data_IF_515866738629
#
_entry.id   IF_515866738629
#
_cell.length_a   1.000
_cell.length_b   1.000
_cell.length_c   1.000
_cell.angle_alpha   90.00
_cell.angle_beta   90.00
_cell.angle_gamma   90.00
#
_symmetry.space_group_name_H-M   'P 1'
#
loop_
_entity.id
_entity.type
_entity.pdbx_description
1 polymer ?
#
# COMPACT_ATOMS: atom_id res chain seq x y z
N UNK A 1 -2.64 -14.98 -2.69
CA UNK A 1 -3.01 -14.41 -1.84
C UNK A 1 -1.49 -14.94 -0.87
N UNK A 2 -1.02 -14.00 0.24
CA UNK A 2 0.17 -14.67 1.20
C UNK A 2 -0.62 -14.62 2.78
N UNK A 3 0.36 -15.00 3.05
CA UNK A 3 0.38 -15.36 4.56
C UNK A 3 1.98 -15.21 5.19
N UNK A 4 1.64 -13.65 5.82
CA UNK A 4 2.89 -13.11 5.95
C UNK A 4 2.77 -12.64 7.62
N UNK A 5 3.54 -13.35 8.21
CA UNK A 5 3.29 -12.99 9.79
C UNK A 5 2.05 -13.78 10.34
N UNK A 6 1.49 -14.30 9.54
CA UNK A 6 0.03 -14.39 9.88
C UNK A 6 -0.85 -13.37 9.62
N UNK A 7 -0.67 -12.76 8.98
CA UNK A 7 -1.46 -11.77 8.11
C UNK A 7 -2.17 -11.97 6.55
N UNK A 8 -3.14 -12.01 6.08
CA UNK A 8 -3.52 -12.23 5.11
C UNK A 8 -3.16 -11.33 4.11
N UNK A 9 -2.58 -11.34 3.20
CA UNK A 9 -2.15 -10.39 2.09
C UNK A 9 -2.56 -10.67 0.59
N UNK A 10 -2.97 -9.99 0.18
CA UNK A 10 -3.67 -10.24 -1.37
C UNK A 10 -2.28 -9.30 -2.50
N UNK A 11 -1.37 -9.93 -2.43
CA UNK A 11 -0.96 -9.50 -3.65
C UNK A 11 -1.62 -9.34 -5.07
N UNK A 12 -1.77 -7.82 -5.36
CA UNK A 12 -2.48 -7.70 -6.79
C UNK A 12 -1.80 -7.69 -7.91
N UNK A 13 -2.17 -8.18 -9.17
CA UNK A 13 -1.57 -7.95 -10.58
C UNK A 13 -2.43 -6.83 -10.80
N UNK A 14 -3.45 -6.00 -10.66
CA UNK A 14 -4.11 -5.13 -11.28
C UNK A 14 -3.34 -3.60 -10.54
N UNK A 15 -3.73 -2.84 -11.80
CA UNK A 15 -3.19 -1.44 -11.87
C UNK A 15 -4.38 -0.61 -10.95
N UNK A 16 -3.84 0.22 -10.21
CA UNK A 16 -4.49 1.22 -8.89
C UNK A 16 -4.35 2.90 -9.64
N UNK A 17 -5.42 2.97 -10.26
CA UNK A 17 -5.12 4.81 -11.20
C UNK A 17 -5.87 5.36 -10.69
N UNK A 18 -6.84 5.28 -9.84
CA UNK A 18 -8.12 6.00 -9.23
C UNK A 18 -8.66 5.56 -8.36
N UNK A 19 -9.62 6.49 -7.13
CA UNK A 19 -10.19 5.96 -6.17
C UNK A 19 -11.41 4.76 -6.41
N UNK A 20 -11.72 4.75 -8.13
CA UNK A 20 -12.79 3.50 -7.81
C UNK A 20 -12.21 1.69 -8.02
N UNK A 21 -10.89 2.06 -8.46
CA UNK A 21 -10.00 1.08 -8.73
C UNK A 21 -9.80 0.51 -7.41
N UNK A 22 -9.40 1.46 -6.25
CA UNK A 22 -9.56 1.33 -5.01
C UNK A 22 -10.71 0.20 -4.70
N UNK A 23 -11.47 0.90 -4.67
CA UNK A 23 -12.58 0.46 -4.19
C UNK A 23 -13.22 -1.22 -4.67
N UNK A 24 -13.19 -1.33 -5.74
CA UNK A 24 -13.43 -2.52 -6.95
C UNK A 24 -12.07 -3.61 -5.87
N UNK A 25 -11.28 -3.02 -6.08
CA UNK A 25 -9.79 -3.67 -5.52
C UNK A 25 -9.66 -4.22 -3.94
N UNK A 26 -10.67 -3.40 -3.25
CA UNK A 26 -10.49 -3.78 -1.59
C UNK A 26 -11.56 -4.52 -1.60
N UNK A 27 -13.08 -4.27 -2.54
CA UNK A 27 -14.41 -5.62 -2.30
C UNK A 27 -13.83 -7.20 -2.37
N UNK A 28 -13.04 -6.96 -4.20
CA UNK A 28 -12.60 -8.25 -4.46
C UNK A 28 -11.75 -9.16 -3.68
N UNK A 29 -10.54 -8.46 -2.82
CA UNK A 29 -10.06 -8.81 -1.67
C UNK A 29 -10.83 -9.28 -0.74
N UNK A 30 -11.48 -8.52 -0.20
CA UNK A 30 -12.10 -9.08 0.99
C UNK A 30 -13.29 -10.26 0.96
N UNK A 31 -13.99 -10.14 -0.57
CA UNK A 31 -14.99 -11.37 -0.47
C UNK A 31 -14.09 -12.10 -0.88
N UNK A 32 -12.85 -12.33 -2.06
CA UNK A 32 -12.74 -13.37 -2.87
C UNK A 32 -11.40 -13.99 -1.74
N UNK A 33 -10.94 -13.46 -1.25
CA UNK A 33 -9.49 -13.99 -0.47
C UNK A 33 -9.58 -13.53 0.98
N UNK A 34 -10.69 -12.67 1.49
CA UNK A 34 -10.73 -12.57 2.86
C UNK A 34 -9.69 -11.57 3.18
N UNK A 35 -8.94 -11.06 2.65
CA UNK A 35 -7.81 -10.04 3.03
C UNK A 35 -7.73 -9.15 3.76
N UNK A 36 -6.48 -8.85 4.60
CA UNK A 36 -6.53 -8.13 5.42
C UNK A 36 -5.53 -6.51 5.19
N UNK A 37 -4.81 -6.81 3.87
CA UNK A 37 -3.97 -6.17 3.19
C UNK A 37 -3.95 -6.32 2.15
N UNK A 38 -3.44 -5.02 1.08
CA UNK A 38 -2.98 -5.37 -0.09
C UNK A 38 -2.04 -4.49 -0.54
N UNK A 39 -0.84 -5.97 -1.31
CA UNK A 39 -0.16 -5.37 -1.91
C UNK A 39 0.01 -5.02 -3.21
N UNK A 40 0.82 -4.10 -3.64
CA UNK A 40 0.97 -3.56 -4.74
C UNK A 40 2.51 -2.94 -5.52
N UNK A 41 3.25 -3.35 -6.60
CA UNK A 41 4.51 -2.26 -6.67
C UNK A 41 4.32 -1.33 -7.37
N UNK A 42 5.07 -0.52 -7.03
CA UNK A 42 5.27 0.83 -7.70
C UNK A 42 4.65 1.30 -8.79
N UNK A 43 4.87 -0.07 -9.98
CA UNK A 43 4.78 0.22 -11.50
C UNK A 43 2.85 0.14 -11.45
N UNK A 44 2.19 -0.27 -10.57
CA UNK A 44 0.76 -0.92 -10.65
C UNK A 44 0.09 0.30 -10.16
N UNK A 45 0.76 1.31 -8.86
CA UNK A 45 0.35 2.79 -8.40
C UNK A 45 0.73 3.87 -9.76
N UNK A 46 1.95 3.28 -10.66
CA UNK A 46 1.70 4.79 -11.61
C UNK A 46 2.46 6.02 -10.50
N UNK A 47 2.95 6.72 -11.37
CA UNK A 47 3.99 8.26 -11.32
C UNK A 47 2.93 8.75 -10.30
N UNK A 48 1.25 9.22 -10.59
CA UNK A 48 0.74 9.91 -10.11
C UNK A 48 0.23 9.86 -8.45
N UNK A 49 0.61 8.65 -8.21
CA UNK A 49 0.49 8.00 -6.57
C UNK A 49 1.69 8.79 -5.73
N UNK A 50 2.48 8.72 -6.39
CA UNK A 50 4.16 9.45 -5.68
C UNK A 50 3.95 10.79 -5.77
N UNK A 51 3.41 11.63 -6.45
CA UNK A 51 3.57 12.72 -6.49
C UNK A 51 2.22 13.27 -5.68
N UNK A 52 2.53 13.70 -4.85
CA UNK A 52 1.85 14.17 -3.81
C UNK A 52 0.90 15.26 -3.33
N UNK A 53 1.35 16.32 -4.45
CA UNK A 53 0.29 17.40 -5.00
C UNK A 53 -0.70 17.08 -5.42
N UNK A 54 -0.66 15.84 -6.05
CA UNK A 54 -2.16 15.13 -6.52
C UNK A 54 -3.60 15.70 -5.93
N UNK A 55 -2.63 14.76 -4.64
CA UNK A 55 -3.57 14.51 -3.81
C UNK A 55 -4.68 13.07 -3.61
N UNK A 56 -3.73 12.44 -5.17
CA UNK A 56 -4.52 10.88 -5.84
C UNK A 56 -3.86 10.10 -4.65
N UNK A 57 -2.84 9.86 -3.72
CA UNK A 57 -2.54 8.90 -2.79
C UNK A 57 -2.99 9.05 -1.69
N UNK A 58 -3.50 10.51 -1.07
CA UNK A 58 -4.81 10.59 -0.13
C UNK A 58 -5.66 10.46 -0.11
N UNK A 59 -6.43 10.24 -0.91
CA UNK A 59 -7.95 9.95 -1.44
C UNK A 59 -7.83 7.90 -1.69
N UNK A 60 -6.91 7.89 -2.25
CA UNK A 60 -6.55 6.64 -2.12
C UNK A 60 -6.43 5.75 -0.69
N UNK A 61 -5.20 6.79 -0.11
CA UNK A 61 -5.23 5.82 1.02
C UNK A 61 -6.44 6.08 2.62
N UNK A 62 -7.26 6.84 1.84
CA UNK A 62 -8.05 7.23 2.86
C UNK A 62 -9.89 6.16 2.57
N UNK A 63 -9.86 5.79 1.46
CA UNK A 63 -10.67 4.73 0.99
C UNK A 63 -9.78 3.34 1.78
N UNK A 64 -9.22 2.52 1.84
CA UNK A 64 -8.27 1.75 2.51
C UNK A 64 -8.58 1.79 3.99
N UNK A 65 -8.01 3.08 4.82
CA UNK A 65 -8.91 3.38 5.79
C UNK A 65 -10.27 3.22 6.37
N UNK A 66 -10.81 3.44 5.12
CA UNK A 66 -12.87 3.84 5.64
C UNK A 66 -13.30 2.41 5.58
N UNK A 67 -12.78 1.41 4.52
CA UNK A 67 -12.99 0.28 4.69
C UNK A 67 -12.17 -0.79 5.43
N UNK A 68 -11.28 -0.31 6.38
CA UNK A 68 -10.23 -0.64 7.30
C UNK A 68 -9.27 -2.19 6.68
N UNK A 69 -8.95 -1.79 5.54
CA UNK A 69 -8.10 -2.64 4.89
C UNK A 69 -6.70 -1.69 4.60
N UNK A 70 -5.51 -2.67 5.02
CA UNK A 70 -4.51 -2.22 4.70
C UNK A 70 -3.63 -2.01 3.62
N UNK A 71 -3.05 -1.19 3.27
CA UNK A 71 -2.45 -0.63 2.02
C UNK A 71 -0.63 -0.77 1.77
N UNK A 72 -0.37 -1.65 1.36
CA UNK A 72 1.16 -2.21 0.93
C UNK A 72 1.67 -1.92 -0.26
N UNK A 73 2.81 -0.89 -0.24
CA UNK A 73 3.80 -0.74 -1.29
C UNK A 73 5.16 -1.37 -1.41
N UNK A 74 4.59 -2.09 -2.30
CA UNK A 74 6.05 -3.50 -2.15
C UNK A 74 7.34 -2.97 -3.32
N UNK A 75 8.31 -2.72 -3.65
CA UNK A 75 9.24 -2.31 -4.51
C UNK A 75 9.65 -1.35 -3.89
N UNK A 76 11.37 -1.22 -4.85
CA UNK A 76 12.25 -0.08 -4.47
C UNK A 76 11.46 1.00 -5.28
N UNK A 77 12.00 2.05 -4.31
CA UNK A 77 10.98 3.05 -4.69
C UNK A 77 12.28 4.46 -4.04
N UNK A 78 13.70 4.34 -3.84
CA UNK A 78 14.63 4.62 -3.25
C UNK A 78 15.00 6.13 -3.91
N UNK A 79 15.03 6.07 -5.10
CA UNK A 79 15.16 7.38 -6.62
C UNK A 79 13.78 8.13 -6.15
N UNK A 80 12.64 7.97 -6.10
CA UNK A 80 11.88 8.49 -6.10
C UNK A 80 11.85 9.51 -4.14
N UNK A 81 11.89 8.67 -3.38
CA UNK A 81 12.53 9.29 -1.80
C UNK A 81 13.47 10.43 -2.13
N UNK A 82 14.66 9.84 -2.56
CA UNK A 82 16.08 10.65 -2.81
C UNK A 82 15.47 12.00 -3.06
N UNK A 83 14.45 11.90 -4.31
CA UNK A 83 14.02 13.40 -5.36
C UNK A 83 13.14 14.07 -4.63
N UNK A 84 12.39 13.38 -3.59
CA UNK A 84 11.32 14.24 -3.12
C UNK A 84 11.48 14.14 -1.14
N UNK A 85 11.67 15.10 -0.97
CA UNK A 85 11.22 15.09 0.58
C UNK A 85 9.78 15.08 1.11
N UNK A 86 8.68 15.91 0.29
CA UNK A 86 7.82 15.49 1.06
C UNK A 86 7.42 13.69 1.08
N UNK A 87 7.51 13.44 -0.17
CA UNK A 87 7.90 12.09 0.00
C UNK A 87 8.26 11.29 0.71
N UNK A 88 9.37 11.81 0.98
CA UNK A 88 10.47 10.42 2.00
C UNK A 88 9.95 10.95 3.59
N UNK A 89 9.17 12.07 3.79
CA UNK A 89 8.76 12.28 5.39
C UNK A 89 7.25 11.48 5.36
N UNK A 90 6.36 11.24 3.83
CA UNK A 90 5.21 10.52 4.20
C UNK A 90 5.48 9.47 3.99
N UNK A 91 6.23 8.48 3.43
CA UNK A 91 7.00 6.78 3.24
C UNK A 91 7.07 6.69 4.75
N UNK A 92 7.73 7.80 6.01
CA UNK A 92 8.73 7.41 7.05
C UNK A 92 7.45 7.65 8.50
N UNK A 93 6.50 8.81 7.73
CA UNK A 93 4.92 8.73 8.21
C UNK A 93 4.42 7.21 8.35
N UNK A 94 3.84 7.00 6.91
CA UNK A 94 2.95 5.88 6.64
C UNK A 94 3.57 4.43 7.64
N UNK A 95 5.28 4.34 7.59
CA UNK A 95 5.66 2.88 7.71
C UNK A 95 5.69 3.53 9.85
N UNK A 96 5.37 4.03 10.30
CA UNK A 96 5.16 4.22 11.53
C UNK A 96 3.58 4.23 11.67
N UNK A 97 2.48 4.20 10.83
CA UNK A 97 1.39 4.37 10.89
C UNK A 97 0.92 2.89 10.84
N UNK A 98 -0.76 2.41 10.92
CA UNK A 98 -1.07 0.93 10.90
C UNK A 98 -1.48 1.11 9.17
N UNK A 99 -2.32 1.48 8.70
CA UNK A 99 -2.83 1.37 7.66
C UNK A 99 -2.21 1.55 6.11
N UNK A 100 -0.71 1.90 6.11
CA UNK A 100 0.24 1.98 4.99
C UNK A 100 1.46 1.61 4.99
N UNK A 101 1.89 0.57 4.59
CA UNK A 101 3.39 0.34 4.32
C UNK A 101 4.33 0.61 3.30
N UNK A 102 5.33 0.82 3.04
CA UNK A 102 6.08 0.95 2.04
C UNK A 102 7.78 -0.29 2.40
N UNK A 103 7.75 -0.71 1.41
CA UNK A 103 8.64 -2.02 1.84
C UNK A 103 9.63 -2.38 0.53
N UNK A 104 10.63 -2.89 0.63
CA UNK A 104 11.39 -3.23 -0.36
C UNK A 104 11.19 -4.16 -1.37
N UNK A 105 11.08 -5.38 -0.34
CA UNK A 105 10.05 -6.49 -0.70
C UNK A 105 9.16 -6.95 -0.03
N UNK A 106 8.93 -8.25 -0.32
CA UNK A 106 7.80 -8.82 1.02
C UNK A 106 8.59 -9.37 2.20
N UNK A 107 9.65 -9.50 2.00
CA UNK A 107 10.00 -10.18 3.52
C UNK A 107 10.19 -8.70 4.67
N UNK A 108 10.86 -7.39 3.93
CA UNK A 108 10.50 -6.37 4.87
C UNK A 108 8.78 -5.78 5.23
N UNK A 109 7.92 -6.75 4.19
CA UNK A 109 6.35 -5.96 4.55
C UNK A 109 6.66 -6.90 5.89
N UNK A 110 6.73 -8.32 5.54
CA UNK A 110 6.57 -9.27 6.74
C UNK A 110 7.23 -8.92 8.19
N UNK A 111 7.88 -8.59 8.21
CA UNK A 111 8.58 -7.94 9.40
C UNK A 111 8.29 -6.75 10.00
N UNK A 112 7.22 -5.59 9.08
CA UNK A 112 6.74 -4.49 9.40
C UNK A 112 5.41 -5.10 10.23
N UNK A 113 4.43 -6.16 9.13
CA UNK A 113 3.67 -6.89 10.01
C UNK A 113 3.44 -7.58 10.98
N UNK A 114 4.88 -8.16 11.76
CA UNK A 114 4.91 -9.25 13.05
C UNK A 114 5.03 -7.97 13.74
N UNK A 115 5.82 -6.52 13.71
CA UNK A 115 6.21 -5.74 15.13
C UNK A 115 4.75 -5.06 15.46
N UNK A 116 3.69 -5.37 14.51
CA UNK A 116 2.74 -4.54 14.91
C UNK A 116 1.03 -6.25 15.39
N UNK A 117 1.78 -7.23 15.77
CA UNK A 117 1.02 -8.28 16.52
C UNK A 117 0.97 -7.70 18.13
#
# INVERSE_FOLDING_TARGET
MELLAGVRVHVSDTSLDNESDAVQLIVDAHYAHQAEWIAFTPEQLGDAFFELSTGLAGAITQKFVMYRMGLAVVGDISKRVAASKPLADWVRESNRGRNLLFAADLGELEEQLQDRQ
#
